data_IF_334276606609
#
_entry.id   IF_334276606609
#
_cell.length_a   1.000
_cell.length_b   1.000
_cell.length_c   1.000
_cell.angle_alpha   90.00
_cell.angle_beta   90.00
_cell.angle_gamma   90.00
#
_symmetry.space_group_name_H-M   'P 1'
#
loop_
_entity.id
_entity.type
_entity.pdbx_description
1 polymer ?
#
# COMPACT_ATOMS: atom_id res chain seq x y z
N UNK A 1 -11.47 6.16 10.56
CA UNK A 1 -12.37 5.90 11.97
C UNK A 1 -11.13 5.07 12.34
N UNK A 2 -11.11 5.32 13.86
CA UNK A 2 -10.07 4.90 14.70
C UNK A 2 -10.53 3.67 15.27
N UNK A 3 -10.34 2.72 14.87
CA UNK A 3 -10.45 1.01 15.46
C UNK A 3 -9.60 0.01 16.42
N UNK A 4 -9.79 1.12 17.63
CA UNK A 4 -9.23 0.08 18.96
C UNK A 4 -8.91 -1.43 18.44
N UNK A 5 -7.54 -2.23 17.95
CA UNK A 5 -7.31 -3.13 17.75
C UNK A 5 -7.29 -4.53 18.56
N UNK A 6 -7.51 -3.97 20.13
CA UNK A 6 -7.46 -4.23 21.45
C UNK A 6 -9.20 -5.55 21.11
N UNK A 7 -9.94 -4.94 21.07
CA UNK A 7 -10.86 -5.43 20.92
C UNK A 7 -11.09 -6.65 19.29
N UNK A 8 -10.15 -7.05 18.85
CA UNK A 8 -9.75 -7.67 17.45
C UNK A 8 -8.56 -8.81 17.94
N UNK A 9 -8.70 -9.48 19.23
CA UNK A 9 -8.30 -10.57 18.97
C UNK A 9 -8.08 -12.15 18.71
N UNK A 10 -9.03 -11.38 17.54
CA UNK A 10 -9.03 -12.52 16.15
C UNK A 10 -7.95 -12.71 14.80
N UNK A 11 -7.58 -13.52 14.87
CA UNK A 11 -6.69 -13.30 13.51
C UNK A 11 -7.26 -12.83 12.80
N UNK A 12 -7.93 -11.73 12.27
CA UNK A 12 -8.70 -11.19 11.49
C UNK A 12 -7.91 -11.35 9.59
N UNK A 13 -8.27 -12.64 8.91
CA UNK A 13 -7.47 -12.24 7.80
C UNK A 13 -8.16 -11.30 6.80
N UNK A 14 -7.81 -10.95 5.99
CA UNK A 14 -7.90 -9.50 4.98
C UNK A 14 -9.23 -9.61 4.43
N UNK A 15 -9.87 -11.13 4.03
CA UNK A 15 -11.23 -11.36 3.85
C UNK A 15 -12.36 -10.69 4.90
N UNK A 16 -11.69 -11.03 5.97
CA UNK A 16 -12.56 -11.07 7.36
C UNK A 16 -13.14 -9.66 7.33
N UNK A 17 -12.11 -8.70 7.45
CA UNK A 17 -11.97 -7.08 7.36
C UNK A 17 -12.95 -6.45 6.46
N UNK A 18 -12.69 -6.80 5.21
CA UNK A 18 -13.11 -6.50 3.96
C UNK A 18 -14.87 -6.99 3.62
N UNK A 19 -15.35 -8.35 4.35
CA UNK A 19 -16.71 -8.59 4.50
C UNK A 19 -17.32 -7.78 5.68
N UNK A 20 -16.93 -7.88 6.50
CA UNK A 20 -17.02 -6.49 7.61
C UNK A 20 -17.51 -5.21 7.28
N UNK A 21 -17.16 -4.77 6.36
CA UNK A 21 -17.41 -3.36 5.60
C UNK A 21 -18.18 -3.80 4.62
N UNK A 22 -18.31 -4.67 3.84
CA UNK A 22 -19.09 -5.19 3.04
C UNK A 22 -20.82 -4.89 3.65
N UNK A 23 -20.63 -6.07 5.13
CA UNK A 23 -21.92 -5.91 5.65
C UNK A 23 -22.48 -5.38 6.35
N UNK A 24 -21.47 -3.79 6.55
CA UNK A 24 -22.23 -2.71 7.43
C UNK A 24 -22.73 -1.57 6.25
N UNK A 25 -22.98 -2.53 4.99
CA UNK A 25 -24.11 -1.42 3.42
C UNK A 25 -22.69 -0.41 2.99
N UNK A 26 -21.58 -0.53 3.04
CA UNK A 26 -20.52 0.29 2.18
C UNK A 26 -20.33 -0.40 0.95
N UNK A 27 -21.37 -0.64 0.24
CA UNK A 27 -21.10 -1.05 -1.06
C UNK A 27 -20.35 -0.64 -2.06
N UNK A 28 -19.59 0.51 -2.33
CA UNK A 28 -19.01 1.76 -2.63
C UNK A 28 -17.58 1.77 -2.02
N UNK A 29 -17.01 0.92 -1.75
CA UNK A 29 -16.13 1.32 -0.57
C UNK A 29 -14.89 0.01 -1.07
N UNK A 30 -13.53 0.79 -1.34
CA UNK A 30 -12.36 -0.04 -1.37
C UNK A 30 -11.65 -0.04 0.00
N UNK A 31 -10.45 -1.00 0.08
CA UNK A 31 -9.60 -1.07 1.22
C UNK A 31 -8.52 -1.20 1.03
N UNK A 32 -7.90 -0.95 1.54
CA UNK A 32 -6.36 -1.39 1.73
C UNK A 32 -6.24 -1.41 3.49
N UNK A 33 -5.13 -3.19 3.28
CA UNK A 33 -5.14 -3.04 4.90
C UNK A 33 -3.61 -3.40 4.70
N UNK A 34 -2.68 -3.03 5.43
CA UNK A 34 -1.17 -2.97 5.97
C UNK A 34 -0.80 -3.31 7.47
N UNK A 35 0.18 -4.41 7.17
CA UNK A 35 0.29 -4.71 8.26
C UNK A 35 2.18 -4.41 8.61
N UNK A 36 2.02 -3.14 9.92
CA UNK A 36 3.10 -2.26 9.86
C UNK A 36 4.13 -3.10 10.93
N UNK A 37 3.41 -4.13 11.91
CA UNK A 37 4.40 -4.72 12.90
C UNK A 37 3.45 -6.12 13.23
N UNK A 38 4.15 -6.93 13.86
CA UNK A 38 2.95 -8.33 14.54
C UNK A 38 2.18 -7.52 15.64
N UNK A 39 1.89 -6.67 15.75
CA UNK A 39 0.67 -5.82 17.07
C UNK A 39 0.11 -4.68 16.31
N UNK A 40 0.78 -4.75 14.92
CA UNK A 40 -0.35 -3.33 14.56
C UNK A 40 -0.56 -3.40 13.05
N UNK A 41 -2.31 -3.11 12.68
CA UNK A 41 -2.61 -3.37 11.55
C UNK A 41 -2.88 -1.09 10.94
N UNK A 42 -2.67 -1.22 10.04
CA UNK A 42 -3.38 -0.57 9.37
C UNK A 42 -4.66 -0.47 8.21
N UNK A 43 -5.76 -0.34 8.56
CA UNK A 43 -7.14 -0.63 7.44
C UNK A 43 -7.00 1.09 7.09
N UNK A 44 -7.18 1.27 5.92
CA UNK A 44 -7.46 2.47 4.68
C UNK A 44 -8.81 2.22 4.53
N UNK A 45 -9.74 2.79 3.98
CA UNK A 45 -11.14 2.96 3.47
C UNK A 45 -11.63 3.80 2.54
N UNK A 46 -11.76 3.37 1.49
CA UNK A 46 -11.73 4.92 0.44
C UNK A 46 -13.38 4.75 -0.19
N UNK A 47 -13.87 5.83 -0.71
CA UNK A 47 -15.02 5.53 -1.71
C UNK A 47 -14.46 5.30 -2.91
N UNK A 48 -15.28 4.36 -3.58
CA UNK A 48 -15.49 4.67 -5.04
C UNK A 48 -16.45 5.65 -5.80
N UNK A 49 -16.17 5.51 -7.16
CA UNK A 49 -14.70 5.71 -7.97
C UNK A 49 -13.62 6.75 -6.56
N UNK A 50 -12.73 6.31 -6.85
CA UNK A 50 -11.61 6.99 -5.69
C UNK A 50 -11.13 8.60 -6.56
N UNK A 51 -11.64 9.42 -5.89
CA UNK A 51 -11.74 11.05 -6.47
C UNK A 51 -10.46 11.70 -6.43
N UNK A 52 -10.01 11.09 -5.15
CA UNK A 52 -8.82 11.92 -4.50
C UNK A 52 -7.59 11.62 -5.29
N UNK A 53 -6.72 12.80 -5.73
CA UNK A 53 -5.31 13.29 -6.47
C UNK A 53 -4.33 12.44 -5.99
N UNK A 54 -4.55 11.74 -4.04
CA UNK A 54 -3.06 11.31 -3.48
C UNK A 54 -3.51 10.19 -2.91
N UNK A 55 -2.59 9.21 -2.78
CA UNK A 55 -3.11 8.42 -1.92
C UNK A 55 -1.70 7.80 -1.35
N UNK A 56 -1.70 7.34 0.02
CA UNK A 56 -0.52 6.94 0.58
C UNK A 56 -1.07 5.44 0.87
N UNK A 57 -0.50 4.29 0.39
CA UNK A 57 -0.12 2.87 0.63
C UNK A 57 0.63 3.10 1.66
N UNK A 58 0.99 2.14 2.45
CA UNK A 58 2.16 1.78 3.54
C UNK A 58 3.08 0.98 3.18
N UNK A 59 2.49 0.06 2.15
CA UNK A 59 3.23 -0.95 1.45
C UNK A 59 2.62 -1.37 0.31
N UNK A 60 3.44 -2.37 -0.87
CA UNK A 60 3.18 -2.44 -2.03
C UNK A 60 1.45 -3.56 -2.52
N UNK A 61 1.12 -3.28 -1.51
CA UNK A 61 -0.27 -4.38 -1.79
C UNK A 61 -1.60 -3.72 -2.45
N UNK A 62 -1.27 -3.00 -3.24
CA UNK A 62 -2.72 -2.20 -3.80
C UNK A 62 -3.83 -3.70 -4.30
N UNK A 63 -5.12 -3.19 -4.09
CA UNK A 63 -6.12 -4.29 -4.37
C UNK A 63 -5.95 -4.15 -5.99
N UNK A 64 -6.82 -4.61 -7.17
CA UNK A 64 -7.37 -4.88 -8.06
C UNK A 64 -8.37 -3.73 -8.49
N UNK A 65 -7.72 -2.68 -7.94
CA UNK A 65 -8.54 -1.70 -8.55
C UNK A 65 -7.91 -0.57 -9.13
N UNK A 66 -8.75 -0.03 -10.20
CA UNK A 66 -7.86 1.55 -11.13
C UNK A 66 -8.39 2.87 -10.44
N UNK A 67 -6.94 3.13 -9.55
CA UNK A 67 -7.05 5.03 -9.34
C UNK A 67 -7.00 5.94 -10.60
N UNK A 68 -8.29 5.61 -11.08
CA UNK A 68 -8.19 7.18 -12.43
C UNK A 68 -7.89 8.38 -11.94
N UNK A 69 -8.06 8.93 -11.14
CA UNK A 69 -7.60 10.59 -10.48
C UNK A 69 -6.71 10.84 -9.75
N UNK A 70 -5.93 9.87 -9.25
CA UNK A 70 -4.29 9.64 -8.62
C UNK A 70 -3.60 10.30 -9.54
N UNK A 71 -2.81 11.66 -8.80
CA UNK A 71 -1.57 11.95 -9.55
C UNK A 71 -0.11 12.55 -8.44
N UNK A 72 -0.37 11.73 -7.60
CA UNK A 72 0.84 11.45 -6.62
C UNK A 72 0.43 10.38 -5.45
N UNK A 73 1.47 9.49 -5.63
CA UNK A 73 1.12 8.40 -4.95
C UNK A 73 2.64 7.78 -3.56
N UNK A 74 2.53 7.91 -3.00
CA UNK A 74 3.50 7.92 -1.90
C UNK A 74 3.17 6.30 -1.39
N UNK A 75 4.43 5.63 -1.97
CA UNK A 75 4.87 3.84 -1.18
C UNK A 75 5.61 3.80 -0.40
N UNK A 76 5.46 3.31 0.64
CA UNK A 76 6.56 2.61 1.36
C UNK A 76 6.48 1.15 1.14
N UNK A 77 7.63 0.80 1.04
CA UNK A 77 8.04 -1.33 0.75
C UNK A 77 9.10 -1.16 1.13
N UNK A 78 8.97 -2.43 2.12
CA UNK A 78 10.65 -3.36 3.09
C UNK A 78 11.42 -3.85 2.01
N UNK A 79 10.59 -4.52 1.04
CA UNK A 79 11.22 -5.32 -0.29
C UNK A 79 11.78 -4.60 -1.28
N UNK A 80 13.33 -4.78 -1.94
CA UNK A 80 13.33 -4.44 -3.39
C UNK A 80 12.63 -4.96 -4.19
N UNK A 81 12.71 -3.15 -5.25
CA UNK A 81 11.52 -2.96 -6.27
C UNK A 81 12.36 -3.76 -7.18
N UNK A 82 11.29 -4.40 -7.48
CA UNK A 82 11.34 -4.98 -9.05
C UNK A 82 10.80 -4.65 -10.25
N UNK A 83 11.01 -5.10 -11.06
CA UNK A 83 10.11 -4.28 -12.48
C UNK A 83 8.33 -4.52 -12.21
N UNK A 84 7.98 -5.42 -11.95
CA UNK A 84 6.53 -5.92 -12.03
C UNK A 84 6.09 -4.82 -10.98
N UNK A 85 6.86 -4.06 -10.48
CA UNK A 85 5.89 -3.39 -9.58
C UNK A 85 5.56 -2.00 -10.18
N UNK A 86 6.77 -1.57 -10.66
CA UNK A 86 7.00 -0.33 -11.44
C UNK A 86 5.17 -1.01 -12.53
N UNK A 87 4.86 -1.45 -13.25
CA UNK A 87 4.44 -2.28 -13.95
C UNK A 87 2.60 -1.93 -13.79
N UNK A 88 2.62 -2.66 -12.68
CA UNK A 88 1.41 -2.88 -11.75
C UNK A 88 1.38 -1.36 -11.18
N UNK A 89 2.15 -0.42 -10.51
CA UNK A 89 1.35 0.94 -10.27
C UNK A 89 1.21 1.92 -11.77
N UNK A 90 1.91 1.77 -12.89
CA UNK A 90 1.52 1.94 -14.21
C UNK A 90 -0.06 2.16 -14.50
N UNK A 91 -0.79 0.55 -14.39
CA UNK A 91 -1.62 0.04 -14.73
C UNK A 91 -2.75 0.40 -13.70
N UNK A 92 -2.21 0.77 -12.57
CA UNK A 92 -3.82 0.65 -11.55
C UNK A 92 -3.48 2.43 -11.37
N UNK A 93 -2.45 3.26 -11.68
CA UNK A 93 -2.65 4.93 -11.36
C UNK A 93 -2.07 5.30 -13.12
N UNK A 94 -3.35 5.62 -14.13
CA UNK A 94 -2.78 5.94 -15.80
C UNK A 94 -2.90 7.49 -15.48
N UNK A 95 -2.85 7.80 -15.00
CA UNK A 95 -2.75 9.58 -14.44
C UNK A 95 -1.88 9.85 -13.51
N UNK A 96 -0.86 8.86 -13.00
CA UNK A 96 0.30 9.47 -11.96
C UNK A 96 1.36 10.40 -12.49
N UNK A 97 1.62 11.47 -12.09
CA UNK A 97 2.63 12.36 -12.02
C UNK A 97 3.62 12.24 -11.38
N UNK A 98 3.51 11.96 -10.21
CA UNK A 98 4.38 11.29 -8.89
C UNK A 98 4.68 10.67 -8.51
N UNK A 99 5.12 10.02 -8.41
CA UNK A 99 5.67 8.61 -7.38
C UNK A 99 6.62 8.49 -6.53
N UNK A 100 6.46 9.06 -4.99
CA UNK A 100 7.49 8.93 -4.08
C UNK A 100 7.40 7.79 -3.46
N UNK A 101 8.58 6.67 -3.38
CA UNK A 101 8.70 5.66 -3.26
C UNK A 101 9.90 5.36 -1.66
N UNK A 102 9.73 5.20 -0.45
CA UNK A 102 10.54 4.72 0.43
C UNK A 102 11.17 3.41 0.50
N UNK A 103 11.81 3.21 0.82
CA UNK A 103 12.22 1.80 0.86
C UNK A 103 13.52 1.68 1.73
N UNK A 104 13.97 1.91 2.86
CA UNK A 104 15.04 2.49 3.62
C UNK A 104 16.46 1.25 3.64
N UNK A 105 15.81 0.17 4.47
CA UNK A 105 16.83 -0.76 4.10
C UNK A 105 17.42 -1.73 3.08
N UNK A 106 16.56 -1.87 2.38
CA UNK A 106 17.07 -3.06 0.82
C UNK A 106 17.71 -1.52 -0.19
N UNK A 107 17.53 -0.08 0.18
CA UNK A 107 17.87 0.69 -0.64
C UNK A 107 19.61 0.79 -0.05
N UNK A 108 19.24 0.90 1.37
CA UNK A 108 20.51 1.02 1.80
C UNK A 108 21.33 -0.17 1.59
N UNK A 109 21.04 -1.49 1.75
CA UNK A 109 22.31 -2.52 1.30
C UNK A 109 21.90 -2.45 -0.49
N UNK A 110 21.48 -2.46 -0.88
CA UNK A 110 21.62 -1.95 -2.76
C UNK A 110 22.73 -1.25 -2.97
N UNK A 111 23.15 0.43 -1.94
CA UNK A 111 23.94 0.95 -1.75
C UNK A 111 25.31 0.75 -1.70
N UNK A 112 25.21 0.24 -1.06
CA UNK A 112 26.35 -0.18 0.36
C UNK A 112 27.28 -1.30 -0.65
N UNK A 113 26.51 -2.30 -1.37
CA UNK A 113 26.62 -3.51 -2.45
C UNK A 113 27.60 -2.70 -3.81
N UNK A 114 26.87 -1.64 -4.19
CA UNK A 114 27.36 -1.00 -5.21
C UNK A 114 28.57 -0.32 -4.97
N UNK A 115 28.77 0.62 -3.92
CA UNK A 115 29.83 1.12 -3.42
C UNK A 115 31.08 0.02 -2.78
N UNK A 116 30.81 -1.24 -2.69
CA UNK A 116 31.64 -2.31 -2.10
C UNK A 116 32.37 -2.67 -3.47
N UNK A 117 31.97 -2.49 -4.55
CA UNK A 117 32.63 -3.03 -5.87
C UNK A 117 33.16 -2.05 -6.65
N UNK A 118 33.30 -1.20 -6.24
CA UNK A 118 34.48 -0.23 -6.63
C UNK A 118 36.14 0.00 -6.00
N UNK A 119 36.02 -0.86 -4.47
CA UNK A 119 37.08 -0.97 -4.30
C UNK A 119 38.26 -2.04 -4.86
N UNK A 120 38.09 -2.85 -5.48
CA UNK A 120 38.52 -3.86 -6.38
C UNK A 120 39.34 -3.11 -7.69
#
# INVERSE_FOLDING_TARGET
MYIDIRDLSLNLSREHIQQTLINVGQHNTATIVNYLSTYTVECSIFSLPFVFDFVRPLDNIFPDIVFNYVTYLLVQDNDAFKHEFFVRIARLFPLLKYLRISNIDPQISAYMKLTSNHIQ
#
